data_IF_642207431112
#
_entry.id   IF_642207431112
#
_cell.length_a   1.000
_cell.length_b   1.000
_cell.length_c   1.000
_cell.angle_alpha   90.00
_cell.angle_beta   90.00
_cell.angle_gamma   90.00
#
_symmetry.space_group_name_H-M   'P 1'
#
loop_
_entity.id
_entity.type
_entity.pdbx_description
1 polymer ?
#
# COMPACT_ATOMS: atom_id res chain seq x y z
N UNK A 1 20.25 -2.91 -7.35
CA UNK A 1 19.59 -2.24 -5.81
C UNK A 1 19.40 -1.07 -5.02
N UNK A 2 18.44 -0.27 -5.71
CA UNK A 2 18.79 0.81 -5.31
C UNK A 2 18.97 1.21 -3.83
N UNK A 3 19.45 2.42 -3.00
CA UNK A 3 19.67 2.33 -2.08
C UNK A 3 19.47 3.78 -2.16
N UNK A 4 18.09 4.28 -1.53
CA UNK A 4 17.35 5.68 -0.78
C UNK A 4 17.84 6.12 0.49
N UNK A 5 18.62 7.19 0.36
CA UNK A 5 18.76 7.75 1.46
C UNK A 5 17.63 8.24 2.41
N UNK A 6 17.61 7.75 3.47
CA UNK A 6 16.17 8.07 4.58
C UNK A 6 16.09 7.03 5.53
N UNK A 7 15.05 7.22 6.62
CA UNK A 7 14.75 6.46 7.75
C UNK A 7 14.22 5.61 7.91
N UNK A 8 14.01 4.85 7.86
CA UNK A 8 13.82 3.71 7.22
C UNK A 8 12.48 2.94 8.22
N UNK A 9 12.05 3.59 9.67
CA UNK A 9 11.29 3.54 10.52
C UNK A 9 9.99 4.03 10.36
N UNK A 10 10.35 5.59 9.54
CA UNK A 10 9.88 6.78 8.90
C UNK A 10 8.80 6.37 7.84
N UNK A 11 9.64 5.85 6.79
CA UNK A 11 9.26 5.07 5.45
C UNK A 11 8.05 3.97 6.02
N UNK A 12 8.34 3.37 6.51
CA UNK A 12 7.89 2.08 6.88
C UNK A 12 6.48 2.41 7.86
N UNK A 13 6.43 3.49 8.90
CA UNK A 13 5.39 3.92 9.56
C UNK A 13 4.32 4.76 8.16
N UNK A 14 5.19 5.64 7.58
CA UNK A 14 4.37 5.97 6.42
C UNK A 14 3.42 5.02 5.52
N UNK A 15 4.55 4.34 5.01
CA UNK A 15 3.88 2.98 4.50
C UNK A 15 2.50 2.37 5.10
N UNK A 16 2.23 2.30 6.59
CA UNK A 16 1.22 1.88 7.04
C UNK A 16 0.12 2.44 6.96
N UNK A 17 0.51 4.03 7.72
CA UNK A 17 -0.40 4.21 7.98
C UNK A 17 -0.90 5.39 6.66
N UNK A 18 -0.16 5.67 5.47
CA UNK A 18 -0.76 6.47 4.82
C UNK A 18 -0.89 5.51 3.46
N UNK A 19 -1.60 4.66 3.57
CA UNK A 19 -2.10 3.77 2.17
C UNK A 19 -3.38 4.52 1.63
N UNK A 20 -4.19 5.07 1.82
CA UNK A 20 -5.22 5.36 1.32
C UNK A 20 -4.34 6.76 0.72
N UNK A 21 -3.40 7.35 1.30
CA UNK A 21 -2.80 8.60 0.29
C UNK A 21 -1.86 7.61 -1.07
N UNK A 22 -1.42 6.36 -1.16
CA UNK A 22 -0.83 6.42 -2.51
C UNK A 22 -1.34 6.64 -3.48
N UNK A 23 -3.01 6.45 -4.01
CA UNK A 23 -3.13 7.00 -5.72
C UNK A 23 -3.21 8.20 -5.78
N UNK A 24 -2.86 9.28 -4.68
CA UNK A 24 -2.43 10.35 -4.83
C UNK A 24 -0.64 10.79 -5.69
N UNK A 25 0.22 9.73 -5.44
CA UNK A 25 0.98 9.90 -6.03
C UNK A 25 1.69 8.82 -7.37
N UNK A 26 1.49 7.80 -6.68
CA UNK A 26 1.45 6.23 -7.17
C UNK A 26 0.76 6.14 -8.88
N UNK A 27 1.08 6.48 -9.53
CA UNK A 27 -0.42 6.43 -10.79
C UNK A 27 -0.18 5.01 -11.48
N UNK A 28 0.14 4.25 -10.77
CA UNK A 28 -0.14 2.45 -11.00
C UNK A 28 -1.13 1.80 -9.72
N UNK A 29 -1.57 2.76 -8.89
CA UNK A 29 -2.34 2.61 -8.03
C UNK A 29 -3.41 2.90 -8.17
N UNK A 30 -4.63 2.51 -8.71
CA UNK A 30 -5.66 2.92 -8.76
C UNK A 30 -6.94 3.98 -7.91
N UNK A 31 -6.67 2.81 -6.75
CA UNK A 31 -7.02 3.07 -5.20
C UNK A 31 -6.22 2.24 -4.02
N UNK A 32 -6.63 2.41 -3.12
CA UNK A 32 -6.55 1.55 -1.86
C UNK A 32 -6.97 2.04 -0.49
N UNK A 33 -7.61 0.83 0.15
CA UNK A 33 -8.17 1.78 1.84
C UNK A 33 -7.89 0.38 2.48
N UNK A 34 -8.11 0.48 3.73
CA UNK A 34 -8.20 -0.87 4.63
C UNK A 34 -9.53 -1.45 4.82
N UNK A 35 -9.69 -2.85 4.79
CA UNK A 35 -11.41 -2.88 4.87
C UNK A 35 -11.49 -3.27 5.83
N UNK A 36 -10.60 -3.63 6.59
CA UNK A 36 -10.73 -4.20 8.38
C UNK A 36 -9.52 -4.21 9.02
N UNK A 37 -9.31 -4.03 10.54
CA UNK A 37 -8.59 -3.88 11.45
C UNK A 37 -8.24 -5.25 11.91
N UNK A 38 -7.66 -6.17 12.01
CA UNK A 38 -7.68 -7.16 12.93
C UNK A 38 -7.19 -6.84 14.38
N UNK A 39 -6.17 -6.22 14.55
CA UNK A 39 -5.23 -5.74 15.75
C UNK A 39 -4.56 -4.18 15.06
N UNK A 40 -4.02 -3.28 15.96
CA UNK A 40 -3.76 -2.38 15.56
C UNK A 40 -2.23 -2.58 14.92
N UNK A 41 -1.87 -3.68 14.42
CA UNK A 41 -0.56 -4.12 14.01
C UNK A 41 -0.96 -4.92 12.76
N UNK A 42 -2.08 -5.28 12.26
CA UNK A 42 -2.54 -6.05 11.39
C UNK A 42 -3.95 -5.95 10.70
N UNK A 43 -3.93 -5.46 9.64
CA UNK A 43 -5.42 -5.25 8.72
C UNK A 43 -5.62 -6.24 7.63
N UNK A 44 -6.66 -5.82 7.27
CA UNK A 44 -6.58 -6.33 5.84
C UNK A 44 -6.81 -5.28 4.66
N UNK A 45 -6.32 -5.37 3.59
CA UNK A 45 -6.80 -4.24 2.82
C UNK A 45 -7.02 -4.61 1.21
N UNK A 46 -8.04 -3.78 0.59
CA UNK A 46 -8.04 -4.03 -0.69
C UNK A 46 -7.77 -2.89 -1.47
N UNK A 47 -6.69 -2.63 -2.53
CA UNK A 47 -6.00 -2.00 -3.78
C UNK A 47 -6.24 -2.18 -5.24
N UNK A 48 -6.72 -1.66 -6.21
CA UNK A 48 -5.99 -1.74 -6.81
C UNK A 48 -5.42 -1.24 -7.87
N UNK A 49 -5.26 -1.85 -8.93
CA UNK A 49 -4.12 -1.17 -10.57
C UNK A 49 -4.79 -1.22 -11.17
N UNK A 50 -3.86 0.31 -12.14
CA UNK A 50 -4.46 0.81 -13.44
C UNK A 50 -3.95 0.04 -14.04
N UNK A 51 -4.58 -0.46 -15.51
CA UNK A 51 -4.82 -1.00 -16.63
C UNK A 51 -2.91 -1.15 -16.86
N UNK A 52 -2.32 -1.56 -17.51
CA UNK A 52 -0.75 -1.07 -18.14
C UNK A 52 -0.17 -2.01 -19.66
N UNK A 53 -0.67 -1.51 -20.51
CA UNK A 53 -0.17 -1.59 -21.90
C UNK A 53 -1.72 -2.60 -21.97
N UNK A 54 -1.89 -4.14 -22.63
CA UNK A 54 -2.59 -5.02 -23.16
C UNK A 54 -3.22 -5.39 -21.55
N UNK A 55 -2.48 -5.32 -20.50
CA UNK A 55 -2.87 -5.91 -19.44
C UNK A 55 -4.00 -5.30 -18.38
N UNK A 56 -5.39 -5.31 -18.75
CA UNK A 56 -6.48 -5.24 -17.52
C UNK A 56 -5.96 -5.24 -16.51
N UNK A 57 -6.14 -3.70 -15.31
CA UNK A 57 -6.41 -3.71 -14.03
C UNK A 57 -6.64 -4.75 -12.88
N UNK A 58 -5.91 -4.93 -11.73
CA UNK A 58 -5.94 -6.18 -11.27
C UNK A 58 -6.35 -5.67 -9.77
N UNK A 59 -7.64 -5.89 -9.14
CA UNK A 59 -7.73 -5.82 -7.74
C UNK A 59 -7.46 -6.68 -6.88
N UNK A 60 -7.30 -6.39 -5.73
CA UNK A 60 -6.14 -7.63 -4.92
C UNK A 60 -6.72 -7.24 -3.28
N UNK A 61 -6.74 -8.40 -2.82
CA UNK A 61 -7.17 -8.11 -1.29
C UNK A 61 -5.74 -8.63 -0.13
N UNK A 62 -5.36 -8.24 0.50
CA UNK A 62 -3.92 -8.49 1.32
C UNK A 62 -4.71 -8.44 2.55
N UNK A 63 -3.76 -9.32 3.12
CA UNK A 63 -3.83 -9.46 4.44
C UNK A 63 -1.97 -8.40 5.28
N UNK A 64 -1.77 -7.74 5.75
CA UNK A 64 -0.41 -7.14 6.12
C UNK A 64 -0.03 -7.03 8.20
N UNK A 65 0.94 -7.47 8.12
CA UNK A 65 1.54 -7.33 9.16
C UNK A 65 2.59 -6.12 9.88
N UNK A 66 2.58 -4.80 10.66
CA UNK A 66 3.10 -4.03 10.81
C UNK A 66 4.40 -4.31 12.53
N UNK A 67 5.56 -4.55 11.94
CA UNK A 67 6.45 -4.86 12.84
C UNK A 67 7.10 -3.65 13.50
N UNK A 68 6.78 -2.88 14.62
CA UNK A 68 7.52 -1.63 14.57
C UNK A 68 8.82 -1.68 15.19
#
# INVERSE_FOLDING_TARGET
QSVFEGNVDFVMHEAWTGLESVPSWDPHVKFAWVFTSLTNYSDIITYGSNPVFILSGRDMVAARIYRP
#
